data_IF_330032969288
#
_entry.id   IF_330032969288
#
_cell.length_a   1.000
_cell.length_b   1.000
_cell.length_c   1.000
_cell.angle_alpha   90.00
_cell.angle_beta   90.00
_cell.angle_gamma   90.00
#
_symmetry.space_group_name_H-M   'P 1'
#
loop_
_entity.id
_entity.type
_entity.pdbx_description
1 polymer ?
#
# COMPACT_ATOMS: atom_id res chain seq x y z
N UNK A 1 11.89 -1.90 9.86
CA UNK A 1 11.08 -0.11 9.75
C UNK A 1 10.86 0.01 8.71
N UNK A 2 9.31 0.59 8.37
CA UNK A 2 9.00 1.34 7.24
C UNK A 2 9.83 2.72 6.80
N UNK A 3 10.62 2.56 5.44
CA UNK A 3 11.21 4.42 5.43
C UNK A 3 10.28 4.59 4.20
N UNK A 4 10.02 6.07 5.10
CA UNK A 4 8.77 6.69 4.50
C UNK A 4 9.57 7.59 3.29
N UNK A 5 10.86 7.71 3.25
CA UNK A 5 11.01 8.43 1.94
C UNK A 5 10.97 7.41 0.84
N UNK A 6 11.57 6.04 0.92
CA UNK A 6 11.78 5.43 0.13
C UNK A 6 9.82 5.45 -0.69
N UNK A 7 9.44 5.42 0.53
CA UNK A 7 7.93 5.22 -0.28
C UNK A 7 7.80 6.94 -1.04
N UNK A 8 8.08 7.50 -0.51
CA UNK A 8 7.42 8.61 -1.53
C UNK A 8 8.21 8.99 -2.95
N UNK A 9 9.49 8.20 -2.56
CA UNK A 9 10.41 8.28 -3.97
C UNK A 9 9.54 7.40 -4.78
N UNK A 10 9.14 6.39 -4.07
CA UNK A 10 8.05 5.10 -5.25
C UNK A 10 7.09 5.60 -5.59
N UNK A 11 6.18 6.87 -5.08
CA UNK A 11 5.16 7.99 -5.82
C UNK A 11 5.67 8.72 -6.44
N UNK A 12 6.87 8.83 -6.14
CA UNK A 12 7.20 10.17 -7.52
C UNK A 12 7.89 9.33 -8.65
N UNK A 13 8.76 8.49 -8.66
CA UNK A 13 9.05 7.38 -9.49
C UNK A 13 7.58 6.87 -10.85
N UNK A 14 6.28 6.75 -9.77
CA UNK A 14 5.49 6.11 -10.53
C UNK A 14 4.77 7.41 -11.24
N UNK A 15 5.30 8.37 -10.99
CA UNK A 15 4.62 10.05 -11.39
C UNK A 15 2.97 9.93 -10.63
N UNK A 16 2.88 9.45 -8.94
CA UNK A 16 1.93 10.15 -8.37
C UNK A 16 2.54 10.79 -7.44
N UNK A 17 1.28 11.40 -7.47
CA UNK A 17 0.95 13.16 -6.42
C UNK A 17 1.35 12.35 -4.90
N UNK A 18 1.79 12.77 -3.98
CA UNK A 18 2.24 12.43 -3.00
C UNK A 18 0.62 13.24 -1.69
N UNK A 19 0.12 12.35 -2.09
CA UNK A 19 -1.57 12.99 -1.26
C UNK A 19 -1.08 11.95 0.05
N UNK A 20 -1.70 12.72 1.40
CA UNK A 20 -1.57 11.52 2.79
C UNK A 20 -2.15 10.89 2.68
N UNK A 21 -3.58 9.97 1.86
CA UNK A 21 -3.98 8.90 1.53
C UNK A 21 -3.13 7.95 1.12
N UNK A 22 -2.40 8.06 -0.07
CA UNK A 22 -1.57 7.54 -0.49
C UNK A 22 -0.25 6.95 0.15
N UNK A 23 0.07 8.00 0.66
CA UNK A 23 1.40 7.54 1.94
C UNK A 23 0.86 6.38 3.16
N UNK A 24 -0.17 6.51 3.23
CA UNK A 24 -0.86 5.94 4.51
C UNK A 24 -1.34 4.77 3.97
N UNK A 25 -1.84 4.22 2.83
CA UNK A 25 -2.35 3.04 2.27
C UNK A 25 -0.65 2.33 2.14
N UNK A 26 0.05 3.03 1.32
CA UNK A 26 1.46 2.41 0.97
C UNK A 26 2.02 2.14 2.26
N UNK A 27 2.22 2.92 3.30
CA UNK A 27 2.72 2.36 4.79
C UNK A 27 2.18 1.58 5.24
N UNK A 28 0.63 1.35 5.14
CA UNK A 28 0.10 -0.35 5.64
C UNK A 28 0.28 -0.92 5.27
N UNK A 29 0.64 -1.04 3.77
CA UNK A 29 1.19 -2.70 3.15
C UNK A 29 2.62 -2.49 3.53
N UNK A 30 3.42 -1.63 3.08
CA UNK A 30 5.11 -1.91 3.92
C UNK A 30 5.19 -2.52 5.10
N UNK A 31 4.12 -1.89 6.01
CA UNK A 31 4.44 -2.40 7.67
C UNK A 31 3.40 -4.32 7.88
N UNK A 32 3.10 -4.28 6.65
CA UNK A 32 2.85 -5.75 6.60
C UNK A 32 3.65 -6.59 5.97
N UNK A 33 4.61 -6.12 5.16
CA UNK A 33 5.93 -7.10 4.42
C UNK A 33 4.75 -7.63 3.09
N UNK A 34 5.90 -8.73 2.97
CA UNK A 34 5.34 -9.22 1.68
C UNK A 34 4.16 -10.21 1.95
N UNK A 35 3.54 -10.08 3.04
CA UNK A 35 2.07 -10.94 2.94
C UNK A 35 1.14 -10.48 2.58
N UNK A 36 0.18 -10.75 1.54
CA UNK A 36 -0.73 -10.21 0.78
C UNK A 36 -1.91 -9.61 1.84
N UNK A 37 -2.72 -8.69 1.55
CA UNK A 37 -4.03 -8.25 2.52
C UNK A 37 -5.18 -7.71 1.70
N UNK A 38 -6.67 -8.32 1.91
CA UNK A 38 -7.62 -8.23 1.09
C UNK A 38 -7.75 -6.23 1.33
N UNK A 39 -8.44 -5.63 0.54
CA UNK A 39 -8.90 -4.34 0.68
C UNK A 39 -9.53 -3.83 2.23
N UNK A 40 -10.23 -4.97 2.12
CA UNK A 40 -11.04 -4.82 3.71
C UNK A 40 -10.18 -4.57 5.06
N UNK A 41 -8.84 -5.36 4.70
CA UNK A 41 -8.02 -5.68 6.04
C UNK A 41 -7.05 -4.28 5.99
N UNK A 42 -6.97 -3.85 4.88
CA UNK A 42 -6.28 -2.83 4.28
C UNK A 42 -6.95 -1.31 4.91
N UNK A 43 -8.05 -1.51 5.12
CA UNK A 43 -9.07 -0.51 5.39
C UNK A 43 -9.53 -0.60 6.73
N UNK A 44 -9.63 -1.16 7.47
CA UNK A 44 -10.04 -1.43 8.53
C UNK A 44 -8.76 -1.08 9.43
N UNK A 45 -7.54 -1.78 9.30
CA UNK A 45 -7.08 -1.39 9.79
C UNK A 45 -5.94 0.55 9.81
N UNK A 46 -6.50 1.21 8.68
CA UNK A 46 -6.37 2.14 8.90
C UNK A 46 -7.90 3.09 9.32
N UNK A 47 -8.70 2.84 9.68
CA UNK A 47 -10.02 3.36 10.18
C UNK A 47 -9.71 3.48 11.49
N UNK A 48 -9.21 2.48 12.50
CA UNK A 48 -8.28 1.83 13.55
C UNK A 48 -7.72 3.31 14.57
N UNK A 49 -7.13 4.29 13.25
CA UNK A 49 -6.46 5.56 13.67
C UNK A 49 -7.36 6.75 13.02
N UNK A 50 -7.91 6.63 12.10
CA UNK A 50 -8.55 7.40 11.10
C UNK A 50 -9.66 7.24 10.79
N UNK A 51 -11.08 7.79 11.60
CA UNK A 51 -12.59 7.82 11.00
C UNK A 51 -12.85 8.39 9.91
N UNK A 52 -12.24 9.58 9.10
CA UNK A 52 -12.94 9.49 8.14
C UNK A 52 -12.17 9.13 6.34
N UNK A 53 -11.77 8.39 6.49
CA UNK A 53 -11.08 7.46 5.18
C UNK A 53 -12.12 6.44 4.70
N UNK A 54 -12.74 6.66 3.35
CA UNK A 54 -13.91 6.10 2.70
C UNK A 54 -13.31 4.61 2.29
N UNK A 55 -13.94 3.18 2.25
CA UNK A 55 -13.56 2.57 1.72
C UNK A 55 -13.37 2.32 -0.03
N UNK A 56 -13.97 3.19 -0.45
CA UNK A 56 -14.22 3.62 -1.90
C UNK A 56 -12.65 4.06 -1.88
N UNK A 57 -12.31 5.07 -1.30
CA UNK A 57 -10.95 5.95 -1.28
C UNK A 57 -10.07 4.98 -1.42
N UNK A 58 -9.96 4.02 -0.52
CA UNK A 58 -8.85 2.89 -0.13
C UNK A 58 -8.74 2.20 -1.44
N UNK A 59 -9.81 1.75 -1.92
CA UNK A 59 -9.81 0.76 -3.29
C UNK A 59 -9.50 1.17 -4.17
N UNK A 60 -9.57 2.81 -4.66
CA UNK A 60 -9.28 3.24 -5.34
C UNK A 60 -7.81 3.29 -5.85
N UNK A 61 -7.24 3.73 -4.50
CA UNK A 61 -5.98 3.68 -4.22
C UNK A 61 -4.90 3.05 -4.11
N UNK A 62 -5.25 1.60 -4.15
CA UNK A 62 -5.09 0.27 -4.21
C UNK A 62 -4.59 0.20 -6.09
N UNK A 63 -6.39 0.27 -6.62
CA UNK A 63 -6.62 -0.03 -7.79
C UNK A 63 -5.21 0.79 -9.06
N UNK A 64 -5.15 1.83 -8.37
CA UNK A 64 -3.97 3.03 -9.03
C UNK A 64 -2.65 2.21 -8.96
N UNK A 65 -2.08 2.30 -7.23
CA UNK A 65 -1.14 1.40 -7.50
C UNK A 65 -0.36 0.16 -7.90
N UNK A 66 -1.97 -0.58 -8.10
CA UNK A 66 -1.59 -1.95 -8.92
C UNK A 66 -1.43 -1.63 -10.94
N UNK A 67 -2.05 -0.77 -11.01
CA UNK A 67 -1.92 -0.11 -12.59
C UNK A 67 -0.45 0.73 -12.63
N UNK A 68 0.29 0.69 -11.48
CA UNK A 68 1.37 1.71 -11.25
C UNK A 68 2.54 0.80 -11.01
N UNK A 69 2.43 -0.49 -10.89
CA UNK A 69 3.41 -1.42 -10.43
C UNK A 69 3.71 -1.53 -9.10
N UNK A 70 3.58 -0.46 -8.28
CA UNK A 70 3.50 -0.43 -6.90
C UNK A 70 3.34 -1.55 -5.81
N UNK A 71 2.13 -2.24 -6.15
CA UNK A 71 1.38 -3.20 -5.74
C UNK A 71 1.31 -4.05 -6.79
N UNK A 72 1.23 -5.58 -5.99
CA UNK A 72 0.49 -6.86 -7.24
C UNK A 72 -0.55 -7.46 -6.00
N UNK A 73 -1.76 -7.21 -7.19
CA UNK A 73 -2.31 -8.67 -7.12
C UNK A 73 -2.90 -9.40 -6.99
N UNK A 74 -3.04 -10.69 -5.88
CA UNK A 74 -3.02 -12.23 -6.01
C UNK A 74 -4.95 -12.64 -5.65
N UNK A 75 -5.30 -13.40 -6.14
CA UNK A 75 -6.93 -14.35 -6.47
C UNK A 75 -6.69 -14.37 -4.70
N UNK A 76 -7.78 -14.02 -4.32
CA UNK A 76 -8.27 -14.78 -3.11
C UNK A 76 -10.05 -15.53 -3.32
N UNK A 77 -9.97 -16.22 -2.63
CA UNK A 77 -10.92 -17.39 -2.39
C UNK A 77 -12.38 -17.15 -1.65
N UNK A 78 -12.22 -15.54 -1.17
CA UNK A 78 -13.45 -15.44 -0.28
C UNK A 78 -13.73 -13.97 -0.46
N UNK A 79 -12.56 -13.02 -0.30
CA UNK A 79 -12.59 -11.78 0.13
C UNK A 79 -12.71 -10.56 -0.64
N UNK A 80 -12.69 -10.78 -2.28
CA UNK A 80 -11.86 -9.90 -3.01
C UNK A 80 -10.43 -10.11 -3.28
N UNK A 81 -9.70 -9.39 -4.32
CA UNK A 81 -8.41 -9.73 -4.68
C UNK A 81 -7.59 -9.27 -3.35
N UNK A 82 -5.99 -9.92 -3.16
CA UNK A 82 -5.49 -9.82 -1.90
C UNK A 82 -4.27 -8.56 -2.49
N UNK A 83 -3.66 -7.46 -1.67
CA UNK A 83 -3.05 -6.93 -2.26
C UNK A 83 -1.47 -6.95 -1.50
N UNK A 84 -0.31 -6.98 -2.25
CA UNK A 84 0.73 -6.86 -1.59
C UNK A 84 1.70 -5.76 -2.24
N UNK A 85 2.63 -5.27 -1.91
CA UNK A 85 3.97 -4.53 -2.45
C UNK A 85 4.44 -5.35 -3.46
N UNK A 86 5.03 -4.77 -4.51
CA UNK A 86 6.02 -5.09 -5.54
C UNK A 86 6.87 -6.07 -5.03
N UNK A 87 8.11 -6.58 -5.43
CA UNK A 87 9.23 -6.56 -4.48
C UNK A 87 10.25 -6.00 -4.58
N UNK A 88 10.34 -5.26 -5.78
CA UNK A 88 11.29 -3.86 -6.21
C UNK A 88 10.91 -3.15 -5.13
N UNK A 89 9.76 -2.89 -4.39
CA UNK A 89 9.55 -1.80 -3.54
C UNK A 89 9.55 -2.26 -1.91
N UNK A 90 9.22 -3.28 -1.43
CA UNK A 90 9.92 -4.22 -0.74
C UNK A 90 11.04 -4.17 -0.60
N UNK A 91 12.14 -4.27 -0.93
CA UNK A 91 13.25 -4.45 -1.00
C UNK A 91 13.72 -2.90 -0.35
N UNK A 92 13.24 -1.86 -1.53
CA UNK A 92 13.71 -0.43 -0.92
C UNK A 92 13.15 0.20 0.73
N UNK A 93 11.87 0.08 0.92
CA UNK A 93 11.09 0.10 1.87
C UNK A 93 11.11 0.06 3.07
N UNK A 94 11.59 -1.48 2.95
CA UNK A 94 11.96 -2.51 4.12
C UNK A 94 13.15 -2.52 4.23
N UNK A 95 13.91 -2.37 4.33
CA UNK A 95 15.43 -2.30 4.20
C UNK A 95 16.06 -1.25 5.40
N UNK A 96 16.57 -2.07 5.94
CA UNK A 96 17.29 -1.65 7.60
C UNK A 96 18.25 -0.09 6.62
N UNK A 97 18.31 1.00 7.16
CA UNK A 97 18.94 1.75 7.33
C UNK A 97 20.70 0.85 7.42
N UNK A 98 21.49 0.96 6.76
CA UNK A 98 23.26 0.52 6.92
C UNK A 98 23.75 1.19 8.44
#
# INVERSE_FOLDING_TARGET
MVNPLALAAALQAARLSRTQTRMLVLTELARTGPAPRTARDIHAALRQGRPSLPFSTTYRVLQCFTHKGLVVTEAADAGGPAFRLSADLIQTACRPDP
#
